data_IF_298514493453
#
_entry.id   IF_298514493453
#
_cell.length_a   1.000
_cell.length_b   1.000
_cell.length_c   1.000
_cell.angle_alpha   90.00
_cell.angle_beta   90.00
_cell.angle_gamma   90.00
#
_symmetry.space_group_name_H-M   'P 1'
#
loop_
_entity.id
_entity.type
_entity.pdbx_description
1 polymer ?
#
# COMPACT_ATOMS: atom_id res chain seq x y z
N UNK A 1 10.00 -16.60 34.93
CA UNK A 1 9.18 -17.07 33.92
C UNK A 1 9.43 -16.60 32.94
N UNK A 2 9.91 -17.21 31.77
CA UNK A 2 9.89 -17.18 30.34
C UNK A 2 9.01 -16.31 29.54
N UNK A 3 8.42 -15.13 29.60
CA UNK A 3 6.95 -15.17 28.75
C UNK A 3 7.72 -15.00 27.12
N UNK A 4 8.05 -16.18 26.51
CA UNK A 4 7.82 -16.13 24.93
C UNK A 4 6.63 -15.90 24.59
N UNK A 5 6.24 -14.70 24.01
CA UNK A 5 5.45 -14.00 23.43
C UNK A 5 5.37 -14.61 21.90
N UNK A 6 4.12 -15.59 22.09
CA UNK A 6 4.04 -16.10 20.75
C UNK A 6 3.96 -14.85 19.34
N UNK A 7 5.05 -14.49 18.97
CA UNK A 7 5.02 -13.42 17.41
C UNK A 7 3.66 -13.98 16.46
N UNK A 8 3.30 -13.30 16.00
CA UNK A 8 1.73 -13.56 15.42
C UNK A 8 2.64 -14.20 14.12
N UNK A 9 1.98 -15.14 13.39
CA UNK A 9 2.74 -16.33 12.66
C UNK A 9 2.46 -15.22 11.29
N UNK A 10 2.36 -13.60 11.35
CA UNK A 10 1.87 -12.70 10.03
C UNK A 10 3.45 -11.85 10.03
N UNK A 11 3.93 -11.74 8.44
CA UNK A 11 4.89 -11.31 8.21
C UNK A 11 5.22 -9.99 8.26
N UNK A 12 5.84 -9.32 8.95
CA UNK A 12 5.60 -8.23 9.95
C UNK A 12 5.92 -7.12 9.23
N UNK A 13 4.87 -6.45 9.20
CA UNK A 13 4.51 -4.95 8.08
C UNK A 13 5.49 -3.71 8.00
N UNK A 14 5.85 -3.60 7.32
CA UNK A 14 7.04 -2.23 7.11
C UNK A 14 6.52 -1.14 5.61
N UNK A 15 6.62 -0.42 6.33
CA UNK A 15 6.33 1.46 5.25
C UNK A 15 7.88 1.75 5.36
N UNK A 16 7.98 2.11 4.10
CA UNK A 16 9.18 2.80 3.57
C UNK A 16 9.13 3.98 2.70
N UNK A 17 9.19 4.89 3.18
CA UNK A 17 9.48 5.98 2.17
C UNK A 17 10.74 6.42 1.67
N UNK A 18 10.48 6.82 0.09
CA UNK A 18 11.79 6.74 -0.58
C UNK A 18 11.59 8.17 -1.59
N UNK A 19 12.16 8.90 -1.76
CA UNK A 19 12.56 10.39 -2.55
C UNK A 19 13.11 10.01 -3.80
N UNK A 20 12.82 9.95 -4.73
CA UNK A 20 12.92 9.24 -5.95
C UNK A 20 12.41 10.38 -7.40
N UNK A 21 12.90 10.60 -8.13
CA UNK A 21 12.77 11.60 -9.30
C UNK A 21 12.07 12.56 -9.09
N UNK A 22 12.02 13.01 -8.32
CA UNK A 22 11.19 14.12 -7.88
C UNK A 22 9.75 13.44 -7.22
N UNK A 23 9.63 12.54 -6.97
CA UNK A 23 8.63 11.68 -6.75
C UNK A 23 8.51 10.81 -5.09
N UNK A 24 7.62 10.93 -4.24
CA UNK A 24 7.78 9.95 -2.62
C UNK A 24 6.79 9.11 -3.17
N UNK A 25 7.74 7.89 -2.69
CA UNK A 25 7.68 6.63 -3.43
C UNK A 25 7.76 6.20 -1.76
N UNK A 26 5.98 5.55 -1.39
CA UNK A 26 5.61 4.72 -0.06
C UNK A 26 5.69 3.03 -0.50
N UNK A 27 6.78 2.33 -0.12
CA UNK A 27 6.66 0.77 -0.14
C UNK A 27 6.44 0.46 0.83
N UNK A 28 5.22 -0.47 0.63
CA UNK A 28 4.65 -1.72 1.54
C UNK A 28 4.59 -2.91 0.93
N UNK A 29 4.94 -3.39 2.78
CA UNK A 29 5.24 -4.65 2.61
C UNK A 29 4.94 -5.40 3.87
N UNK A 30 4.57 -7.14 3.76
CA UNK A 30 4.11 -7.68 4.82
C UNK A 30 2.63 -7.36 5.25
N UNK A 31 1.68 -7.66 6.12
CA UNK A 31 0.60 -7.14 6.91
C UNK A 31 0.08 -5.40 6.74
N UNK A 32 -0.66 -4.98 6.02
CA UNK A 32 -1.01 -3.71 6.58
C UNK A 32 -2.13 -3.49 7.34
N UNK A 33 -1.68 -3.57 8.44
CA UNK A 33 -3.14 -3.74 9.70
C UNK A 33 -3.01 -2.58 10.33
N UNK A 34 -3.47 -1.68 11.65
CA UNK A 34 -3.86 -1.14 12.53
C UNK A 34 -2.59 -0.59 13.30
N UNK A 35 -1.38 -1.65 13.81
CA UNK A 35 -0.04 -1.61 14.26
C UNK A 35 0.75 -0.51 13.43
N UNK A 36 0.43 -0.64 11.94
CA UNK A 36 1.41 0.57 11.35
C UNK A 36 0.64 1.98 10.93
N UNK A 37 -0.32 1.87 11.56
CA UNK A 37 -1.22 3.11 11.51
C UNK A 37 -0.40 4.55 12.02
N UNK A 38 0.47 4.15 12.61
CA UNK A 38 1.77 5.33 12.81
C UNK A 38 2.50 5.65 12.02
N UNK A 39 3.02 4.41 11.03
CA UNK A 39 4.08 5.05 10.42
C UNK A 39 3.44 5.41 9.15
N UNK A 40 2.38 4.90 9.06
CA UNK A 40 1.34 5.44 8.18
C UNK A 40 1.06 6.33 7.71
N UNK A 41 0.52 7.38 8.96
CA UNK A 41 0.36 8.54 9.00
C UNK A 41 1.47 9.67 8.86
N UNK A 42 2.84 8.79 9.87
CA UNK A 42 3.93 9.79 9.53
C UNK A 42 4.48 9.64 8.03
N UNK A 43 4.38 8.84 6.99
CA UNK A 43 4.67 8.60 6.05
C UNK A 43 3.98 9.36 5.17
N UNK A 44 2.30 9.53 5.59
CA UNK A 44 1.41 10.30 4.34
C UNK A 44 1.36 12.18 4.57
N UNK A 45 2.15 12.49 5.85
CA UNK A 45 2.68 13.59 6.44
C UNK A 45 4.12 13.89 5.89
N UNK A 46 4.84 13.21 5.77
CA UNK A 46 6.19 13.56 4.89
C UNK A 46 6.05 13.70 3.27
N UNK A 47 5.19 13.02 2.87
CA UNK A 47 4.55 12.72 1.29
C UNK A 47 4.12 14.39 1.40
N UNK A 48 3.24 14.49 2.17
CA UNK A 48 2.77 16.00 2.19
C UNK A 48 3.07 17.30 1.88
N UNK A 49 4.30 17.10 3.27
CA UNK A 49 5.21 18.08 3.20
C UNK A 49 6.09 18.39 2.15
N UNK A 50 6.45 16.80 1.17
CA UNK A 50 7.33 17.24 0.42
C UNK A 50 6.61 18.15 -1.26
N UNK A 51 5.12 17.83 -0.74
CA UNK A 51 4.14 17.92 -1.95
C UNK A 51 4.55 17.84 -3.92
N UNK A 52 5.19 16.75 -3.63
CA UNK A 52 5.65 15.37 -4.84
C UNK A 52 4.20 14.52 -5.47
N UNK A 53 4.30 14.26 -6.34
CA UNK A 53 3.28 12.87 -6.94
C UNK A 53 3.78 11.70 -6.14
N UNK A 54 2.97 11.26 -5.37
CA UNK A 54 3.02 10.12 -4.71
C UNK A 54 2.64 8.71 -4.68
N UNK A 55 3.55 7.79 -5.26
CA UNK A 55 3.69 6.86 -5.86
C UNK A 55 3.31 5.30 -4.34
N UNK A 56 2.30 5.18 -3.79
CA UNK A 56 2.53 3.63 -3.37
C UNK A 56 2.67 2.41 -3.95
N UNK A 57 3.47 2.01 -3.50
CA UNK A 57 3.78 0.31 -4.28
C UNK A 57 3.21 -0.99 -2.90
N UNK A 58 2.43 -1.46 -3.48
CA UNK A 58 1.88 -2.95 -2.69
C UNK A 58 2.33 -4.23 -2.75
N UNK A 59 3.19 -4.12 -3.81
CA UNK A 59 3.83 -5.44 -4.40
C UNK A 59 3.85 -6.41 -3.08
N UNK A 60 4.36 -6.22 -2.10
CA UNK A 60 5.08 -6.81 -1.31
C UNK A 60 3.83 -7.09 -0.23
N UNK A 61 2.35 -6.35 -0.04
CA UNK A 61 1.85 -6.26 0.63
C UNK A 61 1.00 -7.99 0.84
N UNK A 62 0.91 -8.41 1.74
CA UNK A 62 -0.27 -9.77 1.85
C UNK A 62 -1.10 -10.02 2.31
N UNK A 63 -1.46 -8.71 3.35
CA UNK A 63 -2.81 -7.79 3.99
C UNK A 63 -2.91 -6.66 4.22
N UNK A 64 -3.70 -6.38 3.83
CA UNK A 64 -4.22 -4.88 4.23
C UNK A 64 -5.69 -4.59 4.82
N UNK A 65 -5.82 -4.11 5.91
CA UNK A 65 -7.29 -3.54 6.57
C UNK A 65 -7.54 -2.14 6.21
N UNK A 66 -9.00 -1.77 6.62
CA UNK A 66 -9.07 -0.60 6.92
C UNK A 66 -8.07 0.88 7.37
N UNK A 67 -7.22 0.56 7.96
CA UNK A 67 -6.01 1.14 8.52
C UNK A 67 -5.16 1.93 7.03
N UNK A 68 -4.87 0.43 6.05
CA UNK A 68 -4.52 0.89 5.09
C UNK A 68 -5.30 2.06 3.68
N UNK A 69 -6.44 1.36 3.60
CA UNK A 69 -7.37 2.15 3.14
C UNK A 69 -7.30 3.65 3.63
N UNK A 70 -7.51 3.73 4.74
CA UNK A 70 -7.35 5.11 5.57
C UNK A 70 -6.45 6.25 4.89
N UNK A 71 -5.22 5.23 5.17
CA UNK A 71 -3.68 5.84 4.49
C UNK A 71 -3.88 6.62 3.24
N UNK A 72 -4.59 5.38 1.93
CA UNK A 72 -4.81 5.77 0.65
C UNK A 72 -6.05 6.70 0.31
N UNK A 73 -6.92 7.30 1.23
CA UNK A 73 -8.26 8.25 1.61
C UNK A 73 -7.25 9.22 1.30
N UNK A 74 -6.46 9.14 2.57
CA UNK A 74 -5.79 10.47 3.38
C UNK A 74 -4.36 11.45 2.60
N UNK A 75 -3.89 10.30 1.60
CA UNK A 75 -2.94 10.91 0.44
C UNK A 75 -4.11 11.50 -0.43
N UNK A 76 -5.30 11.19 -1.10
CA UNK A 76 -5.83 11.91 -2.14
C UNK A 76 -6.24 12.98 -1.04
N UNK A 77 -6.97 13.08 -0.18
CA UNK A 77 -7.79 14.17 0.55
C UNK A 77 -6.66 15.31 0.97
N UNK A 78 -5.68 15.14 0.63
CA UNK A 78 -4.49 16.00 0.99
C UNK A 78 -3.63 16.86 -0.54
N UNK A 79 -4.41 16.55 -1.05
CA UNK A 79 -4.49 17.31 -2.76
C UNK A 79 -3.04 17.01 -3.49
N UNK A 80 -2.74 16.30 -3.16
CA UNK A 80 -1.26 15.67 -4.49
C UNK A 80 -2.33 14.60 -5.13
N UNK A 81 -2.18 15.55 -6.22
CA UNK A 81 -2.95 15.76 -7.68
C UNK A 81 -3.25 14.18 -8.37
N UNK A 82 -2.30 13.53 -8.19
CA UNK A 82 -1.89 12.05 -8.66
C UNK A 82 -0.88 11.35 -7.54
N UNK A 83 -1.89 10.38 -7.05
CA UNK A 83 -1.67 9.38 -5.86
C UNK A 83 -1.59 8.08 -6.81
N UNK A 84 -0.57 7.52 -7.15
CA UNK A 84 -0.58 6.33 -7.75
C UNK A 84 -0.25 4.97 -7.40
N UNK A 85 -1.08 4.01 -7.02
CA UNK A 85 -1.08 2.91 -6.49
C UNK A 85 -0.49 1.79 -7.51
N UNK A 86 0.29 0.99 -6.71
CA UNK A 86 1.14 -0.17 -7.44
C UNK A 86 0.54 -1.49 -6.87
N UNK A 87 -0.50 -1.94 -7.98
CA UNK A 87 -1.25 -2.81 -6.68
C UNK A 87 -0.64 -4.57 -7.41
N UNK A 88 -0.64 -4.93 -6.80
CA UNK A 88 -0.08 -6.96 -7.05
C UNK A 88 -1.19 -7.43 -6.52
N UNK A 89 -2.00 -7.26 -5.69
CA UNK A 89 -2.68 -8.65 -5.49
C UNK A 89 -4.38 -8.04 -5.63
N UNK A 90 -5.33 -8.93 -5.70
CA UNK A 90 -6.32 -9.45 -5.94
C UNK A 90 -7.60 -8.73 -5.03
N UNK A 91 -6.50 -8.75 -3.57
CA UNK A 91 -7.08 -8.23 -2.27
C UNK A 91 -7.37 -7.14 -2.00
N UNK A 92 -6.25 -6.50 -2.40
CA UNK A 92 -6.41 -4.77 -2.61
C UNK A 92 -7.15 -4.24 -3.61
N UNK A 93 -7.08 -4.96 -5.03
CA UNK A 93 -8.39 -4.27 -5.59
C UNK A 93 -9.63 -4.44 -5.39
N UNK A 94 -10.29 -5.71 -4.89
CA UNK A 94 -11.10 -5.62 -4.40
C UNK A 94 -11.89 -4.76 -3.13
N UNK A 95 -10.87 -4.03 -2.67
CA UNK A 95 -11.15 -3.72 -1.69
C UNK A 95 -11.19 -2.33 -1.81
N UNK A 96 -10.73 -1.59 -2.92
CA UNK A 96 -10.54 -0.35 -3.41
C UNK A 96 -11.85 0.12 -4.48
N UNK A 97 -12.05 -0.86 -5.11
CA UNK A 97 -13.69 -0.86 -5.66
C UNK A 97 -14.74 -0.77 -4.92
N UNK A 98 -14.56 -2.37 -3.76
CA UNK A 98 -16.39 -2.20 -2.99
C UNK A 98 -16.16 -0.86 -2.49
N UNK A 99 -14.68 -0.14 -2.02
CA UNK A 99 -14.59 1.48 -1.21
C UNK A 99 -15.16 2.42 -1.98
N UNK A 100 -15.12 2.19 -3.60
CA UNK A 100 -15.18 3.07 -4.80
C UNK A 100 -14.14 3.89 -4.89
N UNK A 101 -12.60 3.96 -3.79
CA UNK A 101 -11.68 4.21 -4.06
C UNK A 101 -10.49 4.22 -5.93
N UNK A 102 -10.98 3.28 -6.61
CA UNK A 102 -10.89 2.87 -7.43
C UNK A 102 -10.35 4.10 -8.56
N UNK A 103 -11.65 5.43 -8.81
CA UNK A 103 -11.84 5.95 -9.33
C UNK A 103 -10.98 7.40 -8.54
N UNK A 104 -10.33 7.84 -7.68
CA UNK A 104 -9.63 8.53 -7.09
C UNK A 104 -8.54 8.65 -6.75
N UNK A 105 -7.98 7.38 -7.26
CA UNK A 105 -6.18 7.01 -7.58
C UNK A 105 -5.86 6.59 -8.55
N UNK A 106 -5.01 6.79 -9.30
CA UNK A 106 -4.31 6.20 -10.67
C UNK A 106 -4.03 4.53 -10.15
N UNK A 107 -4.76 3.35 -10.24
CA UNK A 107 -4.27 2.28 -9.98
C UNK A 107 -3.27 1.59 -11.16
N UNK A 108 -2.24 1.17 -10.71
CA UNK A 108 -1.31 0.92 -11.31
C UNK A 108 -1.06 -1.32 -11.42
N UNK A 109 -1.64 -1.78 -12.38
CA UNK A 109 -1.97 -2.86 -12.35
C UNK A 109 -0.29 -3.95 -12.67
N UNK A 110 1.14 -3.95 -11.39
CA UNK A 110 1.90 -4.39 -11.98
C UNK A 110 2.12 -6.03 -11.60
N UNK A 111 1.32 -6.66 -12.21
CA UNK A 111 1.33 -8.15 -11.58
C UNK A 111 2.13 -8.73 -13.03
N UNK A 112 3.33 -8.86 -12.96
CA UNK A 112 3.86 -9.21 -14.10
C UNK A 112 3.28 -10.40 -14.50
N UNK A 113 2.76 -10.17 -15.99
CA UNK A 113 2.32 -11.24 -16.82
C UNK A 113 3.01 -12.09 -16.53
N UNK A 114 2.91 -13.48 -15.87
CA UNK A 114 3.18 -14.55 -15.46
C UNK A 114 2.00 -15.49 -15.65
N UNK A 115 1.76 -15.85 -16.66
CA UNK A 115 0.33 -16.61 -16.59
C UNK A 115 1.43 -17.74 -17.33
N UNK A 116 1.77 -19.24 -16.20
CA UNK A 116 1.61 -20.26 -16.62
C UNK A 116 0.19 -20.77 -17.30
N UNK A 117 -0.81 -20.29 -17.03
CA UNK A 117 -2.06 -21.32 -17.23
C UNK A 117 -2.71 -21.25 -18.43
N UNK A 118 -1.58 -21.00 -19.60
CA UNK A 118 -1.66 -21.11 -21.24
C UNK A 118 -1.52 -22.75 -21.75
N UNK A 119 -1.20 -23.57 -20.69
CA UNK A 119 -1.06 -24.93 -21.16
C UNK A 119 -1.02 -25.84 -20.28
N UNK A 120 -2.94 -26.28 -20.03
CA UNK A 120 -3.40 -27.00 -20.10
C UNK A 120 -4.40 -27.64 -20.93
N UNK A 121 -4.67 -28.19 -22.14
CA UNK A 121 -5.56 -29.17 -22.97
C UNK A 121 -6.02 -29.80 -22.29
#
# INVERSE_FOLDING_TARGET
MNEGNPTPSGEPGAVQVLHVDGATHVVLSGEVDSDLGRDLQQAAADAAVAGLPVVVDTRRVTFMDSAGLAFIARLCGRGQDRVTLLVASQTVMFLLEVTGMKDAVDIVDVRTEGDPATLQG
#
